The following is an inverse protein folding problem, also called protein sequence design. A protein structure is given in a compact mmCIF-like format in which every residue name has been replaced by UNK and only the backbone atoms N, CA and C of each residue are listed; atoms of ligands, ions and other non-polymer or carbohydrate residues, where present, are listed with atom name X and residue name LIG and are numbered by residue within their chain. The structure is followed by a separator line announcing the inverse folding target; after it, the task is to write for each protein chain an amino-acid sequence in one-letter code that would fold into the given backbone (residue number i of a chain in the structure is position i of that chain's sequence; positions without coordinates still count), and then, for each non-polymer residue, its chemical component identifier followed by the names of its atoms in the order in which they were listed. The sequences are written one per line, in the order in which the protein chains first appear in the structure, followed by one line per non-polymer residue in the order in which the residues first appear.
data_IF_715079744136
#
_entry.id   IF_715079744136
#
_cell.length_a   1.000
_cell.length_b   1.000
_cell.length_c   1.000
_cell.angle_alpha   90.00
_cell.angle_beta   90.00
_cell.angle_gamma   90.00
#
_symmetry.space_group_name_H-M   'P 1'
#
loop_
_entity.id
_entity.type
_entity.pdbx_description
1 polymer ?
#
# COMPACT_ATOMS: atom_id res chain seq x y z
N UNK A 1 29.91 -41.11 -10.59
CA UNK A 1 29.56 -39.56 -9.47
C UNK A 1 29.51 -37.98 -9.47
N UNK A 2 30.84 -37.36 -10.43
CA UNK A 2 30.31 -36.33 -10.97
C UNK A 2 29.90 -35.76 -11.28
N UNK A 3 28.74 -35.95 -12.31
CA UNK A 3 27.27 -36.07 -13.14
C UNK A 3 26.39 -35.57 -12.26
N UNK A 4 26.06 -36.25 -10.60
CA UNK A 4 24.81 -36.22 -9.61
C UNK A 4 25.16 -34.38 -8.89
N UNK A 5 26.93 -34.21 -8.88
CA UNK A 5 27.09 -33.38 -8.29
C UNK A 5 26.96 -32.15 -9.25
N UNK A 6 27.21 -32.23 -9.99
CA UNK A 6 27.33 -31.04 -11.14
C UNK A 6 25.88 -30.40 -11.33
N UNK A 7 24.51 -31.25 -11.51
CA UNK A 7 23.39 -31.29 -11.78
C UNK A 7 22.62 -30.54 -10.11
N UNK A 8 23.30 -30.89 -8.82
CA UNK A 8 22.66 -30.64 -7.70
C UNK A 8 23.23 -28.97 -7.37
N UNK A 9 24.61 -28.65 -8.25
CA UNK A 9 25.23 -27.32 -7.86
C UNK A 9 24.28 -26.66 -8.99
N UNK A 10 23.94 -27.03 -9.84
CA UNK A 10 23.40 -26.01 -10.82
C UNK A 10 21.92 -25.70 -10.51
N UNK A 11 21.22 -26.87 -9.71
CA UNK A 11 19.79 -25.97 -9.34
C UNK A 11 20.14 -25.77 -8.04
N UNK A 12 21.12 -26.09 -7.36
CA UNK A 12 21.16 -24.40 -5.95
C UNK A 12 21.59 -23.37 -6.78
N UNK A 13 22.68 -23.47 -7.46
CA UNK A 13 22.34 -21.71 -7.86
C UNK A 13 21.32 -21.02 -8.95
N UNK A 14 20.80 -21.90 -9.62
CA UNK A 14 19.07 -21.58 -9.96
C UNK A 14 18.14 -21.17 -9.14
N UNK A 15 18.25 -21.76 -7.99
CA UNK A 15 17.51 -21.52 -6.72
C UNK A 15 18.15 -20.08 -5.65
N UNK A 16 19.15 -20.57 -6.20
CA UNK A 16 20.25 -18.87 -5.26
C UNK A 16 19.96 -18.06 -5.74
N UNK A 17 19.65 -17.76 -7.26
CA UNK A 17 19.75 -16.73 -8.35
C UNK A 17 18.02 -16.04 -7.78
N UNK A 18 17.22 -17.48 -8.13
CA UNK A 18 15.87 -16.65 -8.07
C UNK A 18 15.39 -16.49 -7.27
N UNK A 19 16.06 -16.62 -5.96
CA UNK A 19 15.85 -16.02 -4.87
C UNK A 19 16.56 -14.58 -4.53
N UNK A 20 17.71 -13.89 -5.17
CA UNK A 20 17.84 -12.77 -5.65
C UNK A 20 17.42 -11.58 -6.41
N UNK A 21 16.41 -12.33 -7.49
CA UNK A 21 16.11 -11.72 -8.80
C UNK A 21 14.68 -11.09 -7.90
N UNK A 22 14.13 -12.09 -7.09
CA UNK A 22 12.90 -11.48 -6.33
C UNK A 22 12.83 -10.68 -5.18
N UNK A 23 14.05 -9.75 -5.17
CA UNK A 23 14.37 -8.97 -3.76
C UNK A 23 14.39 -7.54 -4.04
N UNK A 24 13.93 -7.10 -4.86
CA UNK A 24 13.79 -5.32 -5.45
C UNK A 24 12.72 -5.12 -6.53
N UNK A 25 11.61 -6.15 -6.57
CA UNK A 25 10.24 -5.49 -7.44
C UNK A 25 9.49 -4.65 -6.27
N UNK A 26 9.21 -3.31 -6.87
CA UNK A 26 8.34 -2.23 -6.29
C UNK A 26 6.34 -2.93 -7.21
N UNK A 27 5.95 -3.24 -6.20
CA UNK A 27 4.63 -3.03 -7.35
C UNK A 27 3.79 -2.34 -7.06
N UNK A 28 3.26 -2.09 -8.12
CA UNK A 28 2.73 -0.61 -8.60
C UNK A 28 1.34 -1.12 -8.74
N UNK A 29 0.44 -0.89 -8.38
CA UNK A 29 -1.01 -0.86 -8.77
C UNK A 29 -1.45 0.20 -9.59
N UNK A 30 -2.50 0.47 -10.32
CA UNK A 30 -3.15 1.65 -10.89
C UNK A 30 -4.58 1.20 -10.96
N UNK A 31 -5.38 1.45 -10.39
CA UNK A 31 -6.97 1.39 -10.90
C UNK A 31 -7.03 -0.27 -10.74
N UNK A 32 -6.76 -0.73 -9.81
CA UNK A 32 -6.80 -2.34 -9.63
C UNK A 32 -8.02 -2.70 -8.89
N UNK A 33 -9.06 -3.89 -9.36
CA UNK A 33 -9.93 -3.99 -8.51
C UNK A 33 -10.37 -4.61 -7.27
N UNK A 34 -8.89 -5.33 -7.29
CA UNK A 34 -8.51 -6.05 -5.74
C UNK A 34 -7.10 -6.15 -5.47
N UNK A 35 -7.34 -6.28 -4.44
CA UNK A 35 -5.52 -6.77 -3.26
C UNK A 35 -5.59 -7.69 -2.42
N UNK A 36 -5.15 -8.60 -2.29
CA UNK A 36 -5.54 -9.67 -1.11
C UNK A 36 -5.05 -8.91 0.68
N UNK A 37 -4.69 -7.65 0.44
CA UNK A 37 -4.29 -7.15 1.80
C UNK A 37 -5.36 -5.59 2.37
N UNK A 38 -6.27 -5.61 1.33
CA UNK A 38 -7.13 -4.61 1.54
C UNK A 38 -8.66 -5.93 1.74
N UNK A 39 -9.67 -5.03 2.28
CA UNK A 39 -10.76 -5.47 2.69
C UNK A 39 -11.71 -5.89 0.84
N UNK A 40 -12.68 -6.24 0.99
CA UNK A 40 -13.36 -6.77 -0.58
C UNK A 40 -13.92 -5.77 -0.87
N UNK A 41 -14.52 -5.12 -0.31
CA UNK A 41 -15.04 -3.39 -0.31
C UNK A 41 -13.95 -2.74 -1.07
N UNK A 42 -12.42 -2.54 -0.84
CA UNK A 42 -11.95 -1.50 -1.39
C UNK A 42 -12.51 -1.41 -2.98
N UNK A 43 -12.32 -0.12 -3.91
CA UNK A 43 -12.37 -0.31 -4.86
C UNK A 43 -11.46 1.09 -5.75
N UNK A 44 -11.39 0.89 -7.10
CA UNK A 44 -10.32 2.16 -7.93
C UNK A 44 -8.91 2.29 -6.84
N UNK A 45 -8.53 0.79 -6.54
CA UNK A 45 -7.18 1.11 -5.75
C UNK A 45 -6.09 1.30 -6.50
N UNK A 46 -5.61 2.26 -5.94
CA UNK A 46 -4.22 2.80 -6.41
C UNK A 46 -2.97 2.75 -5.20
N UNK A 47 -1.85 2.12 -5.72
CA UNK A 47 -0.83 1.91 -4.55
C UNK A 47 0.64 1.47 -5.25
N UNK A 48 1.55 1.79 -4.41
CA UNK A 48 3.07 1.39 -4.27
C UNK A 48 3.49 1.03 -3.07
N UNK A 49 3.90 -0.05 -3.69
CA UNK A 49 4.71 -1.00 -2.53
C UNK A 49 6.09 -1.30 -2.62
N UNK A 50 7.43 -1.34 -2.45
CA UNK A 50 8.16 -1.91 -2.12
C UNK A 50 8.65 -2.99 -2.12
N UNK A 51 9.15 -3.54 -2.63
CA UNK A 51 9.93 -5.14 -2.65
C UNK A 51 10.68 -5.13 -1.68
N UNK A 52 10.65 -6.38 -0.95
CA UNK A 52 11.99 -7.05 0.15
C UNK A 52 11.88 -6.23 1.12
N UNK A 53 10.48 -5.39 1.80
CA UNK A 53 10.13 -4.73 3.02
C UNK A 53 9.12 -5.48 3.58
N UNK A 54 8.56 -5.63 2.54
CA UNK A 54 6.34 -6.08 2.32
C UNK A 54 5.33 -4.13 3.15
N UNK A 55 6.81 -3.95 2.88
CA UNK A 55 5.83 -2.05 3.35
C UNK A 55 5.01 -1.91 2.37
N UNK A 56 3.83 -1.47 2.74
CA UNK A 56 3.34 -0.29 1.72
C UNK A 56 3.61 0.76 1.75
N UNK A 57 3.77 1.74 0.83
CA UNK A 57 4.26 2.91 1.05
C UNK A 57 2.91 4.28 0.76
N UNK A 58 1.94 3.46 -0.16
CA UNK A 58 0.53 4.76 0.08
C UNK A 58 0.12 3.81 -0.76
N UNK A 59 -1.16 3.83 -0.53
CA UNK A 59 -2.42 3.66 -1.28
C UNK A 59 -3.78 4.64 -1.17
N UNK A 60 -4.36 4.70 -2.09
CA UNK A 60 -5.70 5.58 -2.29
C UNK A 60 -6.70 4.51 -2.77
N UNK A 61 -8.15 4.32 -2.59
CA UNK A 61 -9.02 3.50 -2.70
C UNK A 61 -10.13 3.93 -2.42
N UNK A 62 -11.39 3.84 -3.09
CA UNK A 62 -12.77 4.13 -2.80
C UNK A 62 -13.01 3.19 -1.63
N UNK A 63 -13.83 3.89 -0.33
CA UNK A 63 -14.72 2.65 0.29
C UNK A 63 -15.70 3.46 1.09
N UNK A 64 -17.04 3.05 1.25
CA UNK A 64 -18.02 3.43 2.25
C UNK A 64 -17.48 3.94 3.59
N UNK A 65 -17.96 5.26 4.41
CA UNK A 65 -17.53 5.38 5.39
C UNK A 65 -17.72 3.99 6.85
N UNK A 66 -19.06 3.64 6.42
CA UNK A 66 -19.24 2.28 7.70
C UNK A 66 -18.53 1.18 7.35
N UNK A 67 -17.91 0.82 6.10
CA UNK A 67 -16.74 0.15 6.03
C UNK A 67 -15.94 -0.25 5.72
N UNK A 68 -15.21 1.40 5.93
CA UNK A 68 -14.18 2.02 6.51
C UNK A 68 -13.61 1.75 8.16
N UNK A 69 -15.22 2.10 8.67
CA UNK A 69 -14.95 1.99 10.09
C UNK A 69 -15.63 0.44 10.47
N UNK A 70 -15.99 -0.39 9.79
CA UNK A 70 -16.11 -1.78 10.04
C UNK A 70 -14.82 -2.58 9.75
N UNK A 71 -13.85 -2.26 8.95
CA UNK A 71 -12.59 -2.94 8.39
C UNK A 71 -11.73 -2.29 9.69
N UNK A 72 -11.59 -0.87 9.88
CA UNK A 72 -10.68 -0.76 11.16
C UNK A 72 -11.05 -1.48 12.55
N UNK A 73 -12.65 -1.67 12.89
CA UNK A 73 -12.66 -2.19 13.79
C UNK A 73 -12.15 -3.95 13.57
N UNK A 74 -12.45 -4.49 12.83
CA UNK A 74 -11.79 -5.78 12.20
C UNK A 74 -10.21 -5.78 12.46
N UNK A 75 -9.94 -5.13 12.05
CA UNK A 75 -8.24 -4.72 12.30
C UNK A 75 -7.68 -4.31 13.77
N UNK A 76 -8.84 -4.02 14.47
CA UNK A 76 -8.23 -3.65 15.77
C UNK A 76 -7.70 -1.94 16.24
N UNK A 77 -8.12 -1.47 14.97
CA UNK A 77 -7.61 -0.08 15.23
C UNK A 77 -8.48 0.87 15.77
N UNK A 78 -7.61 2.18 16.40
CA UNK A 78 -9.08 3.12 17.06
C UNK A 78 -8.67 4.30 15.69
N UNK A 79 -10.27 4.20 15.35
CA UNK A 79 -10.72 5.82 14.66
C UNK A 79 -11.38 6.98 15.43
N UNK A 80 -10.45 7.91 15.67
CA UNK A 80 -10.88 9.16 15.16
C UNK A 80 -11.53 9.83 14.45
N UNK A 81 -12.67 11.22 14.69
CA UNK A 81 -12.72 12.51 13.91
C UNK A 81 -11.34 13.06 13.27
N UNK A 82 -11.23 13.23 12.55
CA UNK A 82 -10.13 13.93 12.01
C UNK A 82 -10.50 15.74 12.06
N UNK A 83 -9.45 15.85 13.25
CA UNK A 83 -9.11 17.23 14.31
C UNK A 83 -8.03 18.29 13.86
N UNK A 84 -7.08 17.77 12.84
CA UNK A 84 -6.10 18.08 12.07
C UNK A 84 -6.27 18.14 10.70
N UNK A 85 -5.42 19.12 10.02
CA UNK A 85 -5.01 19.12 8.69
C UNK A 85 -4.08 18.11 8.58
N UNK A 86 -4.02 17.86 7.30
CA UNK A 86 -2.87 16.48 6.88
C UNK A 86 -2.62 16.17 5.84
N UNK A 87 -1.52 16.72 5.89
CA UNK A 87 -0.76 16.56 3.91
C UNK A 87 -0.75 15.23 4.11
N UNK A 88 -1.40 14.50 2.89
CA UNK A 88 -1.23 13.02 3.11
C UNK A 88 -0.44 12.41 1.17
N UNK A 89 0.22 12.56 1.43
CA UNK A 89 0.81 11.61 -0.44
C UNK A 89 0.54 11.01 -0.68
N UNK A 90 0.18 11.84 -2.21
CA UNK A 90 -1.05 10.62 -3.03
C UNK A 90 0.17 9.57 -4.01
N UNK A 91 -0.48 8.82 -4.36
CA UNK A 91 0.09 7.65 -5.40
C UNK A 91 1.00 8.09 -6.35
N UNK A 92 0.37 9.29 -7.33
CA UNK A 92 0.86 9.51 -8.06
C UNK A 92 2.12 10.50 -7.75
N UNK A 93 2.37 10.89 -6.35
CA UNK A 93 4.03 11.17 -6.36
C UNK A 93 5.22 10.45 -6.33
N UNK A 94 4.98 8.76 -6.34
CA UNK A 94 5.13 7.70 -6.89
C UNK A 94 5.68 7.19 -7.78
N UNK A 95 5.06 7.67 -9.05
CA UNK A 95 4.82 7.36 -10.29
C UNK A 95 6.44 7.73 -10.99
N UNK A 96 6.57 7.15 -11.66
CA UNK A 96 7.98 7.23 -12.79
C UNK A 96 7.82 8.73 -13.56
N UNK A 97 8.88 9.29 -13.80
CA UNK A 97 8.80 10.72 -14.54
C UNK A 97 8.00 10.44 -15.09
N UNK A 98 7.02 10.39 -16.71
CA UNK A 98 6.12 10.37 -17.45
C UNK A 98 5.36 9.59 -17.90
N UNK A 99 5.15 8.95 -16.55
CA UNK A 99 3.78 7.95 -16.46
C UNK A 99 2.78 8.92 -16.51
N UNK A 100 1.86 7.84 -17.30
CA UNK A 100 0.47 8.90 -17.65
C UNK A 100 -0.73 9.43 -16.71
N UNK A 101 -0.53 8.82 -15.50
CA UNK A 101 -0.99 9.05 -14.33
C UNK A 101 -0.55 9.55 -13.27
N UNK A 102 0.78 9.93 -13.59
CA UNK A 102 1.31 11.23 -12.92
C UNK A 102 0.75 12.68 -13.04
N UNK A 103 0.06 12.95 -12.01
CA UNK A 103 -0.84 14.34 -12.23
C UNK A 103 -1.08 14.87 -10.66
N UNK A 104 -0.41 16.64 -10.72
CA UNK A 104 -0.92 17.15 -9.73
C UNK A 104 -2.38 17.07 -9.19
N UNK A 105 -2.72 17.47 -7.90
CA UNK A 105 -1.84 17.44 -7.02
C UNK A 105 -1.39 15.92 -6.34
N UNK A 106 -0.06 16.37 -5.30
CA UNK A 106 0.52 15.12 -5.50
C UNK A 106 0.42 14.70 -3.76
N UNK A 107 -0.50 15.78 -3.24
CA UNK A 107 -0.75 15.40 -1.65
C UNK A 107 -2.07 15.57 -1.47
N UNK A 108 -2.88 15.18 -0.87
CA UNK A 108 -4.72 15.11 -0.46
C UNK A 108 -4.63 16.22 0.92
N UNK A 109 -5.34 16.94 1.17
CA UNK A 109 -5.50 17.50 2.67
C UNK A 109 -7.43 17.42 2.94
N UNK A 110 -7.22 15.86 3.57
CA UNK A 110 -8.67 15.83 3.82
C UNK A 110 -8.86 16.79 5.10
N UNK A 111 -10.38 17.65 4.62
CA UNK A 111 -11.03 18.62 6.26
C UNK A 111 -11.76 18.22 6.78
N UNK A 112 -12.55 17.21 6.37
CA UNK A 112 -13.61 16.01 6.87
C UNK A 112 -13.45 14.87 7.47
N UNK A 113 -13.52 13.71 7.86
CA UNK A 113 -13.33 12.66 7.93
C UNK A 113 -13.04 12.16 9.13
N UNK A 114 -12.49 10.80 8.86
CA UNK A 114 -12.01 9.83 10.06
C UNK A 114 -10.21 9.52 10.12
N UNK A 115 -9.43 9.65 11.11
CA UNK A 115 -8.28 9.03 10.82
C UNK A 115 -8.49 7.53 12.13
N UNK A 116 -7.69 6.14 11.60
CA UNK A 116 -7.24 5.58 11.79
C UNK A 116 -5.79 5.23 12.10
N UNK A 117 -5.84 4.76 13.17
CA UNK A 117 -4.13 4.64 14.55
C UNK A 117 -3.94 3.20 14.37
N UNK A 118 -3.40 2.62 13.54
CA UNK A 118 -3.08 1.02 13.50
C UNK A 118 -2.11 0.52 13.90
N UNK A 119 -2.43 -0.60 14.83
CA UNK A 119 -1.47 -0.96 15.88
C UNK A 119 -0.72 -2.20 15.18
N UNK A 120 -0.96 -2.31 14.13
CA UNK A 120 -0.37 -4.20 13.98
C UNK A 120 -0.23 -3.99 12.33
N UNK A 121 0.30 -5.43 11.70
CA UNK A 121 0.01 -5.84 10.52
C UNK A 121 0.76 -4.74 9.29
N UNK A 122 0.76 -4.37 7.99
CA UNK A 122 0.92 -3.77 6.87
C UNK A 122 0.90 -2.72 7.05
N UNK A 123 -0.24 -1.96 8.05
CA UNK A 123 -0.75 -0.95 8.26
C UNK A 123 0.54 -0.33 9.16
N UNK A 124 1.06 -0.95 9.95
CA UNK A 124 1.59 -0.50 11.54
C UNK A 124 2.50 0.52 10.84
N UNK A 125 1.95 2.21 11.74
CA UNK A 125 2.98 3.24 11.48
C UNK A 125 3.08 3.66 10.48
N UNK A 126 1.27 3.56 9.72
CA UNK A 126 1.27 4.21 8.77
C UNK A 126 -0.16 4.85 9.26
N UNK A 127 -0.49 5.79 8.62
CA UNK A 127 -1.37 7.36 8.19
C UNK A 127 -2.45 6.87 7.66
N UNK A 128 -3.46 6.47 7.75
CA UNK A 128 -5.02 5.86 7.40
C UNK A 128 -5.92 7.00 7.46
N UNK A 129 -6.43 7.35 6.46
CA UNK A 129 -7.29 8.84 6.86
C UNK A 129 -7.92 8.50 5.19
N UNK A 130 -9.78 8.62 6.52
CA UNK A 130 -10.49 8.48 5.03
C UNK A 130 -11.49 10.36 4.88
N UNK A 131 -11.37 10.01 3.72
CA UNK A 131 -11.79 11.40 3.23
C UNK A 131 -13.29 10.94 3.29
N UNK A 132 -14.08 12.04 3.85
CA UNK A 132 -15.90 12.14 3.47
C UNK A 132 -16.32 12.66 2.60
N UNK A 133 -16.06 13.47 2.16
CA UNK A 133 -15.91 14.44 0.81
C UNK A 133 -15.81 13.58 -0.35
N UNK A 134 -14.25 13.00 -0.94
CA UNK A 134 -14.55 12.11 -1.63
C UNK A 134 -14.82 10.24 -1.63
N UNK A 135 -15.24 9.95 -0.78
CA UNK A 135 -15.63 8.72 0.15
C UNK A 135 -14.65 7.66 -0.33
N UNK A 136 -13.02 8.43 0.23
CA UNK A 136 -11.80 7.81 -0.06
C UNK A 136 -10.90 7.54 0.75
N UNK A 137 -10.54 6.60 1.16
CA UNK A 137 -9.52 6.42 2.00
C UNK A 137 -7.65 6.67 1.24
N UNK A 138 -7.05 7.40 2.10
CA UNK A 138 -5.40 8.01 2.18
C UNK A 138 -4.61 6.56 3.43
N UNK A 139 -4.24 6.38 2.50
CA UNK A 139 -3.15 5.39 3.39
C UNK A 139 -1.81 6.02 3.20
N UNK A 140 -0.91 6.41 3.30
CA UNK A 140 0.49 6.53 3.80
C UNK A 140 1.26 6.38 4.47
N UNK A 141 2.29 6.04 4.81
CA UNK A 141 3.37 5.88 5.69
C UNK A 141 4.22 7.13 5.26
N UNK A 142 4.86 7.52 6.64
CA UNK A 142 5.97 8.49 6.49
C UNK A 142 6.92 8.36 6.06
N UNK A 143 7.84 9.17 5.26
CA UNK A 143 9.14 8.35 4.58
C UNK A 143 9.75 9.02 5.39
N UNK A 144 10.26 8.53 6.85
CA UNK A 144 11.11 8.79 7.84
C UNK A 144 12.65 8.56 6.52
#
# INVERSE_FOLDING_TARGET
MLLAAAVVLVALLAAWGSRRVFRGQTELGVGVSEVAWLPKTASQICFVRKGGSRKLWVAEFRMERSEFEAWARDEGWTVKPLDRVLLIPRFTLYLPQGHAERAIPFYVSPTRGLIAEPRGGVARGATIVFDERLSMVFWARDAG
#
